data_IF_982388101322
#
_entry.id   IF_982388101322
#
_cell.length_a   1.000
_cell.length_b   1.000
_cell.length_c   1.000
_cell.angle_alpha   90.00
_cell.angle_beta   90.00
_cell.angle_gamma   90.00
#
_symmetry.space_group_name_H-M   'P 1'
#
loop_
_entity.id
_entity.type
_entity.pdbx_description
1 polymer ?
#
# COMPACT_ATOMS: atom_id res chain seq x y z
N UNK A 1 10.77 -13.71 -0.40
CA UNK A 1 10.49 -14.81 1.13
C UNK A 1 9.13 -14.72 1.17
N UNK A 2 8.60 -15.43 1.05
CA UNK A 2 7.11 -16.28 1.99
C UNK A 2 7.06 -16.06 3.37
N UNK A 3 7.15 -16.00 3.86
CA UNK A 3 6.39 -15.71 5.62
C UNK A 3 5.18 -16.88 5.69
N UNK A 4 5.65 -17.99 6.05
CA UNK A 4 4.61 -19.05 6.38
C UNK A 4 4.94 -18.83 7.65
N UNK A 5 4.03 -18.37 8.10
CA UNK A 5 3.61 -18.16 9.86
C UNK A 5 2.25 -16.94 10.02
N UNK A 6 1.54 -16.93 9.92
CA UNK A 6 0.24 -15.91 10.27
C UNK A 6 1.10 -15.27 11.50
N UNK A 7 1.44 -14.07 11.63
CA UNK A 7 2.24 -13.61 12.36
C UNK A 7 0.99 -12.20 12.84
N UNK A 8 0.57 -11.33 14.11
CA UNK A 8 -0.07 -10.60 14.56
C UNK A 8 0.55 -9.54 13.48
N UNK A 9 -0.19 -8.42 13.02
CA UNK A 9 0.49 -7.48 12.17
C UNK A 9 -0.08 -6.44 13.52
N UNK A 10 1.09 -5.56 14.01
CA UNK A 10 1.42 -4.59 14.72
C UNK A 10 1.91 -3.45 14.07
N UNK A 11 1.36 -2.07 14.51
CA UNK A 11 1.88 -0.92 14.14
C UNK A 11 4.00 -0.89 14.42
N UNK A 12 4.84 -0.41 13.55
CA UNK A 12 6.08 -0.67 13.42
C UNK A 12 6.43 -1.85 12.32
N UNK A 13 5.85 -2.69 12.10
CA UNK A 13 6.29 -3.61 11.03
C UNK A 13 6.76 -2.95 9.71
N UNK A 14 7.34 -3.72 9.52
CA UNK A 14 8.36 -3.56 8.29
C UNK A 14 7.20 -4.65 7.55
N UNK A 15 6.96 -4.14 5.68
CA UNK A 15 6.06 -5.20 5.10
C UNK A 15 6.58 -4.99 3.62
N UNK A 16 7.79 -6.30 3.02
CA UNK A 16 8.13 -5.99 1.50
C UNK A 16 7.58 -6.94 0.77
N UNK A 17 6.59 -6.27 -0.49
CA UNK A 17 6.01 -7.08 -1.16
C UNK A 17 6.93 -7.02 -2.74
N UNK A 18 7.15 -8.45 -2.92
CA UNK A 18 8.24 -8.74 -3.64
C UNK A 18 7.16 -9.15 -5.10
N UNK A 19 6.89 -8.28 -6.54
CA UNK A 19 6.53 -9.05 -7.27
C UNK A 19 7.60 -8.58 -8.98
N UNK A 20 7.13 -9.91 -9.89
CA UNK A 20 7.48 -9.58 -11.24
C UNK A 20 6.63 -8.87 -11.43
N UNK A 21 7.18 -7.61 -12.48
CA UNK A 21 6.53 -7.04 -13.21
C UNK A 21 7.44 -6.59 -14.59
N UNK A 22 6.69 -7.43 -15.82
CA UNK A 22 7.58 -7.12 -16.82
C UNK A 22 9.42 -7.57 -16.99
N UNK A 23 8.82 -8.58 -16.40
CA UNK A 23 10.35 -9.65 -16.11
C UNK A 23 11.38 -8.91 -15.31
N UNK A 24 11.18 -7.44 -14.53
CA UNK A 24 12.03 -7.02 -13.50
C UNK A 24 11.27 -7.26 -12.09
N UNK A 25 12.00 -7.40 -11.21
CA UNK A 25 11.81 -7.51 -9.82
C UNK A 25 11.47 -6.33 -9.34
N UNK A 26 10.25 -6.34 -8.85
CA UNK A 26 9.68 -5.15 -7.92
C UNK A 26 9.94 -5.26 -6.73
N UNK A 27 9.89 -4.44 -5.87
CA UNK A 27 10.21 -4.34 -4.52
C UNK A 27 9.23 -2.90 -3.40
N UNK A 28 8.21 -3.53 -2.83
CA UNK A 28 7.62 -1.88 -2.16
C UNK A 28 8.15 -2.43 -1.16
N UNK A 29 8.25 -1.42 0.22
CA UNK A 29 8.28 -1.38 1.51
C UNK A 29 7.81 -0.73 2.40
N UNK A 30 6.81 -1.14 3.32
CA UNK A 30 5.69 -0.20 3.93
C UNK A 30 5.96 -0.35 5.21
N UNK A 31 6.03 0.59 5.96
CA UNK A 31 5.96 0.54 7.23
C UNK A 31 4.37 0.37 7.97
N UNK A 32 3.85 -0.62 8.43
CA UNK A 32 2.23 -0.30 9.59
C UNK A 32 2.75 1.04 10.44
N UNK A 33 1.88 2.14 10.13
CA UNK A 33 1.47 3.36 10.49
C UNK A 33 0.46 3.02 11.79
N UNK A 34 -0.38 2.22 11.79
CA UNK A 34 -1.76 2.31 12.87
C UNK A 34 -2.22 0.50 12.90
N UNK A 35 -2.96 -0.11 13.63
CA UNK A 35 -3.29 -0.91 13.40
C UNK A 35 -4.52 -0.90 14.27
N UNK A 36 -5.59 -0.43 14.28
CA UNK A 36 -7.11 -0.20 15.25
C UNK A 36 -7.91 -1.17 14.75
N UNK A 37 -8.06 -1.97 15.90
CA UNK A 37 -8.87 -3.15 15.98
C UNK A 37 -10.38 -2.53 16.91
N UNK A 38 -11.49 -3.21 16.90
CA UNK A 38 -12.51 -2.69 17.90
C UNK A 38 -13.36 -1.74 17.48
N UNK A 39 -14.39 -2.45 17.73
CA UNK A 39 -15.87 -1.76 17.52
C UNK A 39 -16.50 -1.32 16.29
N UNK A 40 -17.07 -0.34 15.46
CA UNK A 40 -17.75 -0.39 13.97
C UNK A 40 -16.93 -0.88 12.52
N UNK A 41 -15.23 -0.95 12.84
CA UNK A 41 -14.46 -1.03 11.56
C UNK A 41 -13.67 -1.67 12.77
N UNK A 42 -12.17 -2.27 11.65
CA UNK A 42 -10.75 -2.46 11.82
C UNK A 42 -10.10 -1.72 11.15
N UNK A 43 -9.12 -1.64 10.98
CA UNK A 43 -8.44 -0.04 10.06
C UNK A 43 -6.93 -0.60 10.36
N UNK A 44 -6.06 -0.96 9.03
CA UNK A 44 -4.71 -0.59 9.00
C UNK A 44 -4.35 0.36 7.92
N UNK A 45 -3.09 1.15 8.73
CA UNK A 45 -2.84 2.28 7.51
C UNK A 45 -0.96 1.96 7.41
N UNK A 46 -1.08 1.48 6.40
CA UNK A 46 0.47 1.55 5.30
C UNK A 46 0.86 2.69 5.18
N UNK A 47 2.51 3.00 5.19
CA UNK A 47 3.16 3.85 5.09
C UNK A 47 4.46 3.72 4.08
N UNK A 48 4.02 4.33 2.35
CA UNK A 48 5.30 4.20 1.94
C UNK A 48 6.43 4.11 2.19
N UNK A 49 7.77 3.77 2.25
CA UNK A 49 8.88 3.73 2.55
C UNK A 49 9.87 3.87 1.25
N UNK A 50 9.66 2.94 0.44
CA UNK A 50 10.92 2.86 -0.36
C UNK A 50 9.98 1.90 -1.87
N UNK A 51 10.69 2.09 -3.10
CA UNK A 51 10.34 0.89 -3.74
C UNK A 51 11.67 0.83 -5.03
N UNK A 52 11.66 -0.48 -4.83
CA UNK A 52 13.20 -0.92 -5.97
C UNK A 52 12.57 -1.56 -7.18
N UNK A 53 13.06 -1.23 -7.85
CA UNK A 53 13.51 -2.18 -9.91
C UNK A 53 14.54 -2.55 -9.71
N UNK A 54 14.64 -4.06 -9.69
CA UNK A 54 16.32 -5.01 -9.94
C UNK A 54 17.05 -3.66 -9.03
N UNK A 55 16.93 -3.65 -7.61
CA UNK A 55 17.45 -2.79 -6.59
C UNK A 55 17.67 -1.55 -7.16
N UNK A 56 17.32 -0.99 -8.01
CA UNK A 56 17.43 0.16 -8.30
C UNK A 56 16.37 1.23 -7.94
N UNK A 57 15.92 2.13 -6.94
CA UNK A 57 15.36 2.98 -6.61
C UNK A 57 14.37 3.48 -7.16
N UNK A 58 13.18 3.64 -7.58
CA UNK A 58 11.75 3.84 -7.80
C UNK A 58 11.19 5.19 -7.02
N UNK A 59 10.19 5.01 -7.87
CA UNK A 59 9.78 6.38 -7.04
C UNK A 59 9.27 7.50 -5.62
N UNK A 60 11.02 7.94 -6.42
CA UNK A 60 11.17 9.23 -5.38
C UNK A 60 10.56 10.42 -5.73
N UNK A 61 9.45 10.27 -6.90
CA UNK A 61 8.87 11.30 -6.98
C UNK A 61 7.78 11.30 -6.19
N UNK A 62 7.26 10.39 -5.15
CA UNK A 62 5.98 10.60 -4.22
C UNK A 62 6.73 10.32 -2.70
N UNK A 63 6.07 11.62 -1.87
CA UNK A 63 6.48 11.19 -0.67
C UNK A 63 5.09 11.73 0.38
N UNK A 64 4.98 11.01 1.35
CA UNK A 64 4.03 11.12 1.92
C UNK A 64 2.83 10.18 1.80
N UNK A 65 3.25 9.67 1.06
CA UNK A 65 2.37 8.47 0.25
C UNK A 65 1.60 7.15 1.51
N UNK A 66 0.66 7.01 1.58
CA UNK A 66 -0.08 6.28 3.44
C UNK A 66 -1.28 5.66 2.08
N UNK A 67 -1.94 4.46 2.34
CA UNK A 67 -2.96 3.52 2.28
C UNK A 67 -3.02 3.35 3.45
N UNK A 68 -4.65 3.53 3.52
CA UNK A 68 -5.54 2.82 4.63
C UNK A 68 -6.54 1.99 4.03
N UNK A 69 -6.43 0.65 4.99
CA UNK A 69 -7.48 -0.38 4.31
C UNK A 69 -8.72 -0.49 5.83
N UNK A 70 -9.87 0.30 5.74
CA UNK A 70 -10.71 0.04 6.37
C UNK A 70 -11.89 -1.55 6.48
N UNK A 71 -11.82 -2.01 7.14
CA UNK A 71 -13.12 -3.28 6.94
C UNK A 71 -14.24 -2.68 7.85
N UNK A 72 -15.36 -2.54 7.48
CA UNK A 72 -16.41 -2.35 8.46
C UNK A 72 -17.23 -3.66 9.08
N UNK A 73 -17.03 -3.86 10.00
CA UNK A 73 -17.51 -5.49 10.64
C UNK A 73 -18.72 -5.48 11.08
N UNK A 74 -19.60 -4.57 10.41
CA UNK A 74 -21.18 -4.15 11.03
C UNK A 74 -21.41 -5.88 9.84
N UNK A 75 -23.13 -5.74 9.75
CA UNK A 75 -23.85 -6.90 9.07
C UNK A 75 -24.03 -6.32 7.27
N UNK A 76 -23.54 -6.77 6.37
CA UNK A 76 -23.63 -5.81 5.04
C UNK A 76 -22.42 -4.77 4.91
N UNK A 77 -21.58 -4.75 5.64
CA UNK A 77 -20.54 -4.16 6.16
C UNK A 77 -19.38 -4.79 5.04
N UNK A 78 -18.31 -4.22 4.40
CA UNK A 78 -17.53 -3.92 2.96
C UNK A 78 -15.92 -3.39 3.82
N UNK A 79 -15.10 -3.38 2.70
CA UNK A 79 -13.95 -3.13 2.53
C UNK A 79 -13.74 -1.77 1.89
N UNK A 80 -13.06 -0.59 2.40
CA UNK A 80 -12.95 0.61 1.87
C UNK A 80 -11.20 1.03 1.97
N UNK A 81 -10.69 1.40 0.64
CA UNK A 81 -9.14 1.48 0.78
C UNK A 81 -9.15 3.01 0.61
N UNK A 82 -8.46 3.88 1.29
CA UNK A 82 -8.23 5.41 0.65
C UNK A 82 -6.60 5.48 0.53
N UNK A 83 -6.37 6.58 0.06
CA UNK A 83 -5.09 6.22 -0.35
C UNK A 83 -4.66 8.36 -0.44
N UNK A 84 -3.53 8.56 0.08
CA UNK A 84 -2.58 10.11 0.47
C UNK A 84 -1.71 10.23 0.03
N UNK A 85 -1.21 11.01 -0.93
CA UNK A 85 0.20 11.14 -1.10
C UNK A 85 0.77 12.84 -1.45
N UNK A 86 1.74 12.87 -1.54
CA UNK A 86 1.95 14.31 -2.13
C UNK A 86 2.98 14.20 -3.19
N UNK A 87 3.46 14.73 -4.20
CA UNK A 87 4.56 14.95 -4.81
C UNK A 87 5.80 15.44 -4.51
N UNK A 88 6.85 15.66 -4.77
CA UNK A 88 7.98 15.62 -4.24
C UNK A 88 9.14 16.15 -5.35
N UNK A 89 9.93 17.07 -5.09
CA UNK A 89 10.53 17.63 -6.05
C UNK A 89 9.93 18.22 -7.88
N UNK A 90 11.02 18.03 -8.70
CA UNK A 90 10.88 18.21 -9.68
C UNK A 90 9.29 17.25 -10.78
N UNK A 91 9.18 16.34 -9.81
CA UNK A 91 7.92 15.42 -9.95
C UNK A 91 6.05 16.42 -9.54
N UNK A 92 6.57 17.48 -9.01
CA UNK A 92 5.81 18.27 -9.07
C UNK A 92 4.67 18.77 -10.78
N UNK A 93 5.79 18.78 -11.60
CA UNK A 93 5.81 19.21 -13.08
C UNK A 93 5.15 18.08 -13.90
N UNK A 94 5.13 17.04 -13.43
CA UNK A 94 5.11 15.82 -14.32
C UNK A 94 3.65 14.67 -13.23
N UNK A 95 3.12 15.97 -12.27
CA UNK A 95 2.08 15.13 -11.31
C UNK A 95 1.37 14.28 -11.99
N UNK A 96 0.86 14.45 -13.28
CA UNK A 96 -0.16 13.81 -14.19
C UNK A 96 -0.21 11.77 -14.06
N UNK A 97 1.22 11.72 -13.69
CA UNK A 97 1.59 10.58 -13.90
C UNK A 97 1.52 9.47 -12.99
N UNK A 98 2.10 10.71 -11.75
CA UNK A 98 2.07 10.08 -10.21
C UNK A 98 0.57 9.58 -10.12
N UNK A 99 -0.39 10.90 -10.11
CA UNK A 99 -1.65 10.16 -10.21
C UNK A 99 -2.24 9.00 -10.49
N UNK A 100 -1.81 8.81 -11.86
CA UNK A 100 -1.76 7.68 -12.50
C UNK A 100 -1.61 6.16 -11.97
N UNK A 101 -0.45 6.54 -11.02
CA UNK A 101 0.56 5.59 -10.56
C UNK A 101 -0.18 5.33 -9.39
N UNK A 102 -0.24 6.18 -8.55
CA UNK A 102 -1.17 5.76 -7.09
C UNK A 102 -2.26 5.26 -6.85
N UNK A 103 -3.39 5.49 -8.02
CA UNK A 103 -4.66 5.29 -8.35
C UNK A 103 -4.56 3.80 -8.76
N UNK A 104 -3.74 3.27 -9.69
CA UNK A 104 -3.00 1.83 -9.97
C UNK A 104 -3.19 0.95 -8.95
N UNK A 105 -2.34 1.36 -7.72
CA UNK A 105 -2.22 0.86 -6.85
C UNK A 105 -3.17 0.62 -5.63
N UNK A 106 -3.72 1.65 -6.05
CA UNK A 106 -5.04 1.62 -4.55
C UNK A 106 -6.07 0.58 -5.63
N UNK A 107 -6.21 0.58 -6.76
CA UNK A 107 -7.15 -0.36 -7.83
C UNK A 107 -6.62 -1.50 -7.55
N UNK A 108 -5.27 -2.11 -8.06
CA UNK A 108 -5.04 -2.95 -7.82
C UNK A 108 -4.98 -3.93 -6.20
N UNK A 109 -5.51 -3.29 -5.53
CA UNK A 109 -5.11 -3.39 -4.18
C UNK A 109 -6.57 -4.30 -3.43
N UNK A 110 -7.07 -3.26 -3.87
CA UNK A 110 -9.29 -3.36 -4.04
C UNK A 110 -9.11 -4.59 -4.55
N UNK A 111 -8.74 -4.86 -6.02
CA UNK A 111 -9.12 -5.98 -6.82
C UNK A 111 -8.46 -6.99 -6.28
N UNK A 112 -7.36 -7.46 -5.80
CA UNK A 112 -6.79 -8.46 -5.19
C UNK A 112 -8.03 -8.80 -3.53
N UNK A 113 -8.14 -7.72 -2.90
CA UNK A 113 -8.77 -7.77 -1.45
C UNK A 113 -10.32 -8.36 -1.85
N UNK A 114 -10.64 -7.99 -3.66
CA UNK A 114 -12.07 -8.42 -3.68
C UNK A 114 -12.67 -9.68 -4.44
N UNK A 115 -11.21 -10.12 -4.53
CA UNK A 115 -11.09 -11.81 -5.57
C UNK A 115 -10.43 -12.53 -4.38
N UNK A 116 -10.44 -12.11 -2.49
CA UNK A 116 -10.23 -13.20 -1.64
C UNK A 116 -11.69 -14.05 -1.74
N UNK A 117 -12.17 -14.89 -1.84
CA UNK A 117 -13.34 -15.11 -1.24
C UNK A 117 -13.30 -16.86 0.17
#
# INVERSE_FOLDING_TARGET
MVTQKAGLITADNIITLQQIIKGALVETTWLVESVENGGNFDEIVFKFIEQNRNERPTAKGISNYRVSITILTKDGGGVEIHSVWQSKGFAKLISRNNAAFVRANAEALLEDLSAIK
#
